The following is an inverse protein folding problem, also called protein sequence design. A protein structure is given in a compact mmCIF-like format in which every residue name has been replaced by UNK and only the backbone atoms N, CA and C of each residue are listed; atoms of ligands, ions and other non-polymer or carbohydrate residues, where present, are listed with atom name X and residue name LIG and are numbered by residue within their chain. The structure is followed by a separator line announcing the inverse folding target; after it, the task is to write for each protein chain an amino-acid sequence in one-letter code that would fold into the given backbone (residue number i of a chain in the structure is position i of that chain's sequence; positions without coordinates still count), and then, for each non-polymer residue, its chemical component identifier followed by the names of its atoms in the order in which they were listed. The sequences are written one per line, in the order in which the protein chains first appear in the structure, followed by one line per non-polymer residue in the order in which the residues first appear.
data_IF_596983845984
#
_entry.id   IF_596983845984
#
_cell.length_a   1.000
_cell.length_b   1.000
_cell.length_c   1.000
_cell.angle_alpha   90.00
_cell.angle_beta   90.00
_cell.angle_gamma   90.00
#
_symmetry.space_group_name_H-M   'P 1'
#
loop_
_entity.id
_entity.type
_entity.pdbx_description
1 polymer ?
#
# COMPACT_ATOMS: atom_id res chain seq x y z
N UNK A 1 -10.90 7.94 -23.97
CA UNK A 1 -11.56 8.82 -23.27
C UNK A 1 -13.68 8.38 -23.65
N UNK A 2 -13.83 8.02 -24.63
CA UNK A 2 -15.45 8.22 -24.95
C UNK A 2 -16.26 6.83 -24.47
N UNK A 3 -14.74 5.60 -24.01
CA UNK A 3 -15.37 4.62 -23.55
C UNK A 3 -15.67 4.92 -22.09
N UNK A 4 -14.46 5.69 -21.44
CA UNK A 4 -15.32 5.81 -20.13
C UNK A 4 -15.92 6.93 -19.39
N UNK A 5 -16.48 7.64 -20.58
CA UNK A 5 -17.70 8.29 -20.57
C UNK A 5 -18.96 7.81 -20.85
N UNK A 6 -19.01 6.44 -21.94
CA UNK A 6 -19.94 6.19 -22.21
C UNK A 6 -20.62 4.93 -21.30
N UNK A 7 -18.92 4.46 -20.50
CA UNK A 7 -19.38 2.87 -19.88
C UNK A 7 -18.93 3.12 -18.18
N UNK A 8 -18.44 4.29 -18.03
CA UNK A 8 -17.65 4.52 -16.47
C UNK A 8 -18.43 5.48 -15.96
N UNK A 9 -19.35 6.69 -16.62
CA UNK A 9 -19.74 7.55 -15.77
C UNK A 9 -18.74 9.25 -15.90
N UNK A 10 -17.63 8.98 -16.81
CA UNK A 10 -17.26 10.37 -16.75
C UNK A 10 -18.00 11.47 -17.28
N UNK A 11 -18.09 12.23 -16.20
CA UNK A 11 -19.17 13.95 -16.44
C UNK A 11 -18.53 14.87 -17.21
N UNK A 12 -17.38 14.95 -17.27
CA UNK A 12 -16.00 16.05 -17.35
C UNK A 12 -15.01 15.47 -18.69
N UNK A 13 -15.70 15.01 -19.77
CA UNK A 13 -14.48 14.51 -20.81
C UNK A 13 -14.30 16.02 -21.54
N UNK A 14 -12.91 15.61 -22.01
CA UNK A 14 -11.99 16.73 -22.74
C UNK A 14 -12.00 18.04 -21.97
N UNK A 15 -11.71 17.83 -20.50
CA UNK A 15 -11.12 18.44 -19.83
C UNK A 15 -9.88 17.98 -19.05
N UNK A 16 -8.88 18.90 -18.41
CA UNK A 16 -7.96 18.22 -18.22
C UNK A 16 -8.14 17.44 -16.83
N UNK A 17 -7.73 16.59 -16.70
CA UNK A 17 -7.99 15.48 -15.09
C UNK A 17 -7.78 16.64 -13.89
N UNK A 18 -7.09 17.61 -13.79
CA UNK A 18 -6.74 18.33 -12.40
C UNK A 18 -7.81 18.83 -12.48
N UNK A 19 -8.71 19.45 -13.63
CA UNK A 19 -9.93 19.95 -13.27
C UNK A 19 -10.65 19.53 -13.52
N UNK A 20 -11.38 17.92 -13.73
CA UNK A 20 -11.94 16.79 -14.06
C UNK A 20 -12.36 16.27 -12.35
N UNK A 21 -11.10 16.12 -11.54
CA UNK A 21 -10.88 15.92 -10.16
C UNK A 21 -10.99 16.84 -9.61
N UNK A 22 -12.23 17.62 -9.36
CA UNK A 22 -12.43 19.19 -8.38
C UNK A 22 -12.24 18.74 -6.93
N UNK A 23 -12.57 17.15 -6.70
CA UNK A 23 -12.62 16.77 -4.97
C UNK A 23 -11.47 16.44 -4.79
N UNK A 24 -10.43 16.20 -5.51
CA UNK A 24 -9.30 15.74 -4.83
C UNK A 24 -8.39 16.94 -4.43
N UNK A 25 -7.83 16.55 -3.11
CA UNK A 25 -7.06 17.85 -2.68
C UNK A 25 -5.45 18.48 -3.76
N UNK A 26 -5.13 19.36 -3.33
CA UNK A 26 -4.26 20.00 -4.15
C UNK A 26 -3.25 19.55 -4.12
N UNK A 27 -2.64 19.19 -2.90
CA UNK A 27 -1.19 18.05 -2.80
C UNK A 27 -1.54 16.92 -3.53
N UNK A 28 -2.59 16.22 -3.58
CA UNK A 28 -2.67 14.67 -4.29
C UNK A 28 -2.29 14.96 -5.50
N UNK A 29 -2.91 16.43 -6.14
CA UNK A 29 -3.16 16.95 -7.72
C UNK A 29 -1.53 17.17 -7.83
N UNK A 30 -0.44 18.03 -7.15
CA UNK A 30 0.71 17.97 -7.03
C UNK A 30 1.32 17.21 -6.97
N UNK A 31 1.07 15.88 -6.47
CA UNK A 31 2.14 14.61 -6.83
C UNK A 31 1.39 13.69 -8.01
N UNK A 32 0.47 13.74 -8.26
CA UNK A 32 -0.10 13.56 -9.83
C UNK A 32 0.62 13.54 -11.10
N UNK A 33 0.98 15.05 -10.74
CA UNK A 33 1.76 15.98 -11.66
C UNK A 33 2.59 15.23 -11.68
N UNK A 34 3.60 15.60 -11.08
CA UNK A 34 5.27 14.94 -10.93
C UNK A 34 5.21 13.75 -11.33
N UNK A 35 4.10 12.50 -10.91
CA UNK A 35 4.46 11.07 -11.55
C UNK A 35 3.85 11.25 -13.13
N UNK A 36 3.05 12.24 -13.25
CA UNK A 36 3.17 12.55 -14.79
C UNK A 36 4.08 13.10 -15.75
N UNK A 37 5.28 13.95 -15.33
CA UNK A 37 6.23 15.20 -15.31
C UNK A 37 7.07 13.81 -15.57
N UNK A 38 7.62 12.47 -14.48
CA UNK A 38 8.40 11.80 -15.03
C UNK A 38 8.27 10.18 -15.92
N UNK A 39 6.98 10.47 -16.52
CA UNK A 39 7.00 9.74 -17.41
C UNK A 39 6.54 8.28 -16.79
N UNK A 40 6.28 8.29 -15.53
CA UNK A 40 5.91 6.75 -14.65
C UNK A 40 4.88 5.61 -14.70
N UNK A 41 3.59 6.74 -15.05
CA UNK A 41 2.55 6.17 -14.57
C UNK A 41 1.79 5.13 -15.85
N UNK A 42 3.06 4.56 -16.71
CA UNK A 42 2.30 2.91 -16.80
C UNK A 42 3.70 2.22 -17.00
N UNK A 43 4.57 2.38 -15.88
CA UNK A 43 5.55 0.92 -16.00
C UNK A 43 5.16 0.25 -14.83
N UNK A 44 5.12 -0.88 -15.00
CA UNK A 44 5.08 -1.41 -13.23
C UNK A 44 5.53 -0.79 -11.78
N UNK A 45 5.39 -0.83 -11.12
CA UNK A 45 6.01 -0.37 -9.90
C UNK A 45 6.67 -1.76 -9.66
N UNK A 46 8.16 -1.60 -9.35
CA UNK A 46 8.86 -2.22 -9.11
C UNK A 46 9.07 -2.66 -7.36
N UNK A 47 8.33 -1.53 -6.55
CA UNK A 47 7.94 -1.91 -5.53
C UNK A 47 7.03 -1.38 -5.34
N UNK A 48 6.25 -2.57 -4.49
CA UNK A 48 4.47 -2.55 -4.05
C UNK A 48 4.33 -2.48 -2.59
N UNK A 49 3.93 -1.27 -1.94
CA UNK A 49 3.68 -1.01 -0.32
C UNK A 49 2.40 -1.66 -0.46
N UNK A 50 2.15 -2.39 0.87
CA UNK A 50 0.41 -2.70 1.65
C UNK A 50 0.96 -3.10 2.45
N UNK A 51 -0.06 -3.28 3.60
CA UNK A 51 -0.58 -3.68 4.52
C UNK A 51 -0.58 -4.98 4.39
N UNK A 52 0.11 -6.17 5.68
CA UNK A 52 -0.51 -7.81 5.26
C UNK A 52 -1.49 -7.66 5.09
N UNK A 53 -1.99 -7.09 5.94
CA UNK A 53 -3.93 -7.54 5.05
C UNK A 53 -4.18 -7.21 3.84
N UNK A 54 -3.84 -6.27 3.33
CA UNK A 54 -3.96 -5.65 1.68
C UNK A 54 -2.87 -6.98 0.97
N UNK A 55 -1.87 -7.44 1.65
CA UNK A 55 -1.26 -8.30 0.90
C UNK A 55 -1.74 -9.72 1.11
N UNK A 56 -3.01 -9.92 1.25
CA UNK A 56 -3.27 -11.07 1.52
C UNK A 56 -3.63 -11.98 0.20
N UNK A 57 -3.35 -13.17 -0.24
CA UNK A 57 -3.53 -13.88 -1.00
C UNK A 57 -2.96 -13.58 -2.54
N UNK A 58 -1.60 -12.41 -2.10
CA UNK A 58 -0.83 -11.94 -3.30
C UNK A 58 0.64 -12.44 -2.71
N UNK A 59 1.86 -12.75 -4.10
CA UNK A 59 3.13 -13.36 -3.15
C UNK A 59 4.22 -12.20 -4.17
N UNK A 60 5.28 -12.54 -3.75
CA UNK A 60 6.33 -11.74 -4.10
C UNK A 60 7.63 -12.42 -3.98
N UNK A 61 8.75 -12.21 -5.07
CA UNK A 61 9.96 -13.22 -4.88
C UNK A 61 10.75 -12.68 -3.84
N UNK A 62 10.96 -11.24 -3.57
CA UNK A 62 11.52 -10.32 -1.97
C UNK A 62 10.44 -9.85 -1.28
N UNK A 63 10.40 -9.87 0.02
CA UNK A 63 9.69 -9.01 0.63
C UNK A 63 9.77 -8.40 1.93
N UNK A 64 10.03 -7.37 2.26
CA UNK A 64 10.42 -6.36 3.37
C UNK A 64 9.50 -6.48 4.06
N UNK A 65 9.27 -7.09 5.35
CA UNK A 65 8.50 -7.38 6.38
C UNK A 65 8.81 -6.76 7.85
N UNK A 66 7.86 -5.32 7.94
CA UNK A 66 8.32 -4.22 8.58
C UNK A 66 7.67 -4.35 10.20
N UNK A 67 8.19 -4.49 11.50
CA UNK A 67 7.80 -5.27 12.73
C UNK A 67 7.46 -4.37 14.02
N UNK A 68 6.95 -3.17 13.14
CA UNK A 68 6.45 -1.89 13.41
C UNK A 68 4.97 -1.67 14.59
N UNK A 69 4.65 -2.06 15.27
CA UNK A 69 3.28 -1.97 15.69
C UNK A 69 2.91 -0.90 15.83
N UNK A 70 1.35 -0.59 15.03
CA UNK A 70 0.51 0.78 15.72
C UNK A 70 0.50 0.28 17.25
N UNK A 71 0.12 1.91 17.80
CA UNK A 71 -0.60 1.28 19.09
C UNK A 71 -1.59 0.75 19.71
N UNK A 72 -2.32 0.53 18.85
CA UNK A 72 -3.80 -0.32 18.73
C UNK A 72 -3.46 -1.82 18.87
N UNK A 73 -2.48 -2.26 17.62
CA UNK A 73 -1.90 -3.49 17.48
C UNK A 73 -1.47 -3.98 18.73
N UNK A 74 -0.37 -2.60 19.28
CA UNK A 74 0.30 -3.42 20.20
C UNK A 74 -0.33 -3.50 21.51
N UNK A 75 -1.56 -2.69 21.50
CA UNK A 75 -2.93 -3.27 22.58
C UNK A 75 -3.70 -4.32 22.51
N UNK A 76 -3.34 -4.48 21.17
CA UNK A 76 -3.96 -6.27 20.95
C UNK A 76 -3.53 -7.04 21.14
N UNK A 77 -1.98 -7.22 20.88
CA UNK A 77 -1.17 -8.19 21.31
C UNK A 77 -0.80 -8.39 22.80
N UNK A 78 -1.13 -7.57 23.44
CA UNK A 78 -0.88 -7.17 25.07
C UNK A 78 -2.74 -8.49 25.36
N UNK A 79 -3.12 -8.39 24.63
CA UNK A 79 -4.96 -9.19 24.82
C UNK A 79 -4.48 -10.49 24.37
N UNK A 80 -4.32 -10.64 23.29
CA UNK A 80 -4.26 -12.03 22.34
C UNK A 80 -3.06 -11.89 21.91
N UNK A 81 -1.68 -12.67 22.19
CA UNK A 81 -1.06 -12.21 20.92
C UNK A 81 -0.95 -13.00 20.08
N UNK A 82 -1.91 -14.15 19.76
CA UNK A 82 -1.77 -15.30 18.62
C UNK A 82 -2.52 -14.76 17.32
N UNK A 83 -3.55 -13.61 17.36
CA UNK A 83 -3.83 -13.22 16.38
C UNK A 83 -2.80 -12.27 15.60
N UNK A 84 -2.10 -11.59 16.22
CA UNK A 84 -0.92 -10.94 15.57
C UNK A 84 -0.22 -11.45 15.03
N UNK A 85 0.32 -12.70 15.92
CA UNK A 85 1.13 -13.91 15.13
C UNK A 85 0.82 -14.56 14.18
N UNK A 86 -0.53 -14.94 14.23
CA UNK A 86 -1.23 -15.27 12.69
C UNK A 86 -1.13 -13.99 11.43
N UNK A 87 -1.03 -12.45 11.39
CA UNK A 87 -0.68 -11.50 10.94
C UNK A 87 0.52 -11.93 10.04
N UNK A 88 1.13 -11.20 11.55
CA UNK A 88 3.00 -11.46 10.66
C UNK A 88 3.45 -12.79 9.85
N UNK A 89 2.91 -14.42 10.13
CA UNK A 89 2.96 -15.39 9.73
C UNK A 89 2.66 -15.40 8.14
N UNK A 90 1.07 -14.31 8.24
CA UNK A 90 0.69 -14.34 6.83
C UNK A 90 1.83 -13.07 5.77
N UNK A 91 2.23 -12.27 6.46
CA UNK A 91 3.03 -11.18 5.36
C UNK A 91 4.34 -12.18 5.50
N UNK A 92 4.98 -12.57 6.51
CA UNK A 92 6.49 -13.58 6.09
C UNK A 92 6.26 -14.80 4.84
N UNK A 93 5.13 -15.32 5.09
CA UNK A 93 4.98 -16.41 3.99
C UNK A 93 4.09 -15.20 2.78
N UNK A 94 4.50 -14.36 2.51
CA UNK A 94 3.88 -13.98 1.03
C UNK A 94 5.52 -13.94 0.56
N UNK A 95 6.64 -13.91 0.80
CA UNK A 95 7.98 -14.26 0.19
C UNK A 95 7.93 -15.63 -0.24
N UNK A 96 8.53 -15.43 -2.05
CA UNK A 96 8.77 -16.72 -2.53
C UNK A 96 10.33 -17.06 -2.36
N UNK A 97 11.40 -16.36 -2.41
CA UNK A 97 12.74 -16.03 -2.60
C UNK A 97 13.24 -15.77 -1.19
N UNK A 98 13.08 -14.43 -1.14
CA UNK A 98 13.48 -13.80 -0.03
C UNK A 98 12.47 -13.34 1.42
N UNK A 99 12.84 -13.13 2.67
CA UNK A 99 11.95 -12.34 3.33
C UNK A 99 13.00 -11.82 4.24
N UNK A 100 12.85 -10.48 4.48
CA UNK A 100 13.81 -9.89 5.07
C UNK A 100 12.49 -9.05 6.28
N UNK A 101 13.58 -9.19 7.49
CA UNK A 101 12.76 -8.87 8.91
C UNK A 101 13.19 -7.25 9.14
N UNK A 102 12.76 -6.39 9.40
CA UNK A 102 13.06 -5.26 9.98
C UNK A 102 12.36 -4.96 11.33
N UNK A 103 13.43 -5.04 12.23
CA UNK A 103 13.09 -4.64 13.88
C UNK A 103 13.07 -3.41 13.76
N UNK A 104 11.56 -2.70 14.82
CA UNK A 104 11.32 -1.52 14.98
C UNK A 104 12.95 -0.97 15.49
N UNK A 105 12.95 0.51 15.76
CA UNK A 105 13.48 1.35 16.31
C UNK A 105 13.53 1.34 17.89
N UNK A 106 12.38 1.59 18.13
CA UNK A 106 11.91 2.01 19.10
C UNK A 106 11.49 0.39 20.23
N UNK A 107 11.20 0.82 21.63
CA UNK A 107 10.25 -0.26 21.64
C UNK A 107 9.29 -0.60 21.70
N UNK A 108 8.72 -1.81 22.05
CA UNK A 108 7.22 -2.23 21.12
C UNK A 108 6.55 -2.78 19.77
N UNK A 109 7.99 -3.32 19.22
CA UNK A 109 7.32 -3.50 18.23
C UNK A 109 6.98 -5.76 18.32
N UNK A 110 6.75 -6.35 17.63
CA UNK A 110 6.93 -7.54 17.45
C UNK A 110 8.04 -8.22 17.62
N UNK A 111 8.64 -8.77 17.74
CA UNK A 111 10.25 -9.47 18.01
C UNK A 111 9.68 -11.24 17.38
N UNK A 112 10.87 -11.17 16.31
CA UNK A 112 10.44 -12.14 15.74
C UNK A 112 11.85 -13.35 16.42
#
# INVERSE_FOLDING_TARGET
LEELVMHHGLLMAGRPWDVAFDKVGNRDKEYLRAIEIRGNVSKDPQVHLSTIHGAKGGEADNVMLLTDLSRKSQEAMEKDSDDECRVFYVGATRARNQLHIVQPQREGGFIV
#
